data_IF_546308599462
#
_entry.id   IF_546308599462
#
_cell.length_a   1.000
_cell.length_b   1.000
_cell.length_c   1.000
_cell.angle_alpha   90.00
_cell.angle_beta   90.00
_cell.angle_gamma   90.00
#
_symmetry.space_group_name_H-M   'P 1'
#
loop_
_entity.id
_entity.type
_entity.pdbx_description
1 polymer ?
#
# COMPACT_ATOMS: atom_id res chain seq x y z
N UNK A 1 21.57 26.74 2.22
CA UNK A 1 19.86 27.12 2.38
C UNK A 1 19.49 27.46 3.61
N UNK A 2 18.74 28.11 4.52
CA UNK A 2 18.47 28.42 5.63
C UNK A 2 17.19 27.51 5.99
N UNK A 3 17.00 27.14 7.51
CA UNK A 3 15.78 25.97 7.44
C UNK A 3 14.83 26.92 7.23
N UNK A 4 14.29 28.24 7.44
CA UNK A 4 13.08 29.55 7.27
C UNK A 4 13.31 28.95 5.72
N UNK A 5 13.72 28.58 4.84
CA UNK A 5 13.73 28.96 3.48
C UNK A 5 13.20 27.00 2.82
N UNK A 6 13.07 26.50 3.72
CA UNK A 6 12.65 25.19 3.17
C UNK A 6 10.92 24.90 3.98
N UNK A 7 10.20 24.07 3.24
CA UNK A 7 8.96 23.71 3.05
C UNK A 7 8.91 22.17 2.97
N UNK A 8 8.25 21.41 3.79
CA UNK A 8 8.18 19.97 3.60
C UNK A 8 6.99 20.25 3.20
N UNK A 9 6.90 19.94 1.86
CA UNK A 9 5.44 18.91 1.20
C UNK A 9 4.96 17.53 0.73
N UNK A 10 4.52 17.20 1.64
CA UNK A 10 3.74 15.71 1.44
C UNK A 10 3.38 15.19 0.20
N UNK A 11 3.14 14.15 -0.50
CA UNK A 11 1.99 13.95 -1.46
C UNK A 11 0.64 13.74 -0.98
N UNK A 12 -0.79 13.75 -1.33
CA UNK A 12 -1.96 13.93 -1.39
C UNK A 12 -2.77 13.09 -2.17
N UNK A 13 -3.68 12.08 -1.96
CA UNK A 13 -4.20 11.50 -3.34
C UNK A 13 -5.47 12.46 -3.35
N UNK A 14 -5.92 12.77 -4.75
CA UNK A 14 -6.99 13.36 -5.25
C UNK A 14 -8.37 11.90 -5.27
N UNK A 15 -9.04 12.21 -4.38
CA UNK A 15 -9.94 11.71 -3.62
C UNK A 15 -11.22 11.25 -4.60
N UNK A 16 -10.91 12.36 -5.91
CA UNK A 16 -12.07 12.04 -7.40
C UNK A 16 -12.00 10.72 -7.80
N UNK A 17 -10.63 10.50 -8.24
CA UNK A 17 -10.03 9.61 -8.49
C UNK A 17 -9.76 8.13 -7.66
N UNK A 18 -10.27 8.40 -6.61
CA UNK A 18 -10.06 7.00 -5.94
C UNK A 18 -11.61 6.65 -4.90
N UNK A 19 -12.31 5.93 -5.95
CA UNK A 19 -13.61 5.71 -5.73
C UNK A 19 -13.70 4.61 -4.96
N UNK A 20 -14.18 4.87 -3.93
CA UNK A 20 -15.26 3.30 -3.19
C UNK A 20 -16.08 2.90 -3.78
N UNK A 21 -16.09 1.36 -4.89
CA UNK A 21 -16.94 0.65 -5.26
C UNK A 21 -17.16 -0.41 -4.58
N UNK A 22 -18.27 -1.21 -5.12
CA UNK A 22 -18.14 -2.57 -4.30
C UNK A 22 -17.81 -3.79 -5.27
N UNK A 23 -16.94 -4.93 -3.94
CA UNK A 23 -16.07 -5.45 -4.19
C UNK A 23 -16.27 -6.43 -4.96
N UNK A 24 -15.52 -7.33 -6.12
CA UNK A 24 -16.22 -7.67 -7.26
C UNK A 24 -15.45 -9.50 -6.95
N UNK A 25 -16.41 -10.60 -6.20
CA UNK A 25 -15.94 -11.58 -5.38
C UNK A 25 -14.87 -12.62 -6.33
N UNK A 26 -15.56 -12.38 -7.78
CA UNK A 26 -14.38 -13.16 -9.11
C UNK A 26 -13.22 -12.77 -8.85
N UNK A 27 -13.17 -11.63 -8.47
CA UNK A 27 -11.26 -11.65 -8.86
C UNK A 27 -10.30 -12.19 -7.63
N UNK A 28 -11.14 -12.35 -6.60
CA UNK A 28 -10.70 -13.76 -5.70
C UNK A 28 -10.61 -15.14 -6.00
N UNK A 29 -10.82 -15.54 -7.47
CA UNK A 29 -10.64 -16.70 -8.14
C UNK A 29 -11.46 -17.87 -7.10
N UNK A 30 -12.21 -17.42 -6.32
CA UNK A 30 -13.04 -18.37 -5.84
C UNK A 30 -12.27 -18.18 -3.76
N UNK A 31 -11.01 -17.71 -3.87
CA UNK A 31 -10.79 -17.84 -2.46
C UNK A 31 -11.68 -17.21 -1.30
N UNK A 32 -11.58 -17.53 -0.43
CA UNK A 32 -11.83 -16.34 0.79
C UNK A 32 -11.74 -15.05 0.92
N UNK A 33 -10.11 -14.79 1.01
CA UNK A 33 -9.81 -13.68 1.17
C UNK A 33 -9.16 -12.90 -0.16
N UNK A 34 -8.47 -12.14 0.23
CA UNK A 34 -7.63 -11.51 -1.18
C UNK A 34 -6.72 -10.24 -0.27
N UNK A 35 -5.50 -10.49 -0.61
CA UNK A 35 -4.55 -9.59 -0.59
C UNK A 35 -4.21 -8.56 -2.01
N UNK A 36 -4.02 -6.78 -1.55
CA UNK A 36 -3.72 -6.22 -2.64
C UNK A 36 -2.12 -5.82 -2.70
N UNK A 37 -1.62 -5.41 -3.93
CA UNK A 37 -0.50 -4.91 -3.46
C UNK A 37 -0.98 -3.69 -5.14
N UNK A 38 -0.48 -2.14 -4.35
CA UNK A 38 -0.07 -1.70 -5.92
C UNK A 38 0.98 -0.85 -5.82
N UNK A 39 1.29 -0.84 -7.21
CA UNK A 39 2.93 -0.23 -7.41
C UNK A 39 3.85 -0.50 -8.30
N UNK A 40 4.75 0.11 -9.00
CA UNK A 40 5.80 0.17 -9.35
C UNK A 40 6.32 -1.90 -8.85
N UNK A 41 6.96 -2.40 -10.02
CA UNK A 41 7.34 -3.46 -9.74
C UNK A 41 9.13 -3.87 -9.84
N UNK A 42 9.58 -2.94 -8.58
CA UNK A 42 11.39 -2.78 -8.89
C UNK A 42 11.76 -3.76 -7.45
N UNK A 43 12.91 -3.41 -7.73
CA UNK A 43 13.93 -4.19 -6.46
C UNK A 43 13.74 -3.14 -5.08
N UNK A 44 13.52 -1.93 -4.73
CA UNK A 44 13.34 -1.45 -3.64
C UNK A 44 11.97 -2.03 -3.36
N UNK A 45 11.05 -2.36 -3.78
CA UNK A 45 9.28 -2.39 -3.29
C UNK A 45 9.26 -4.10 -2.88
N UNK A 46 10.36 -4.45 -2.67
CA UNK A 46 10.54 -5.64 -1.85
C UNK A 46 9.63 -6.51 -1.95
N UNK A 47 8.98 -7.02 -3.19
CA UNK A 47 7.92 -8.05 -3.83
C UNK A 47 8.20 -9.55 -3.61
N UNK A 48 9.45 -9.45 -3.20
CA UNK A 48 10.19 -10.81 -3.05
C UNK A 48 9.66 -11.04 -1.39
N UNK A 49 9.50 -10.46 -0.36
CA UNK A 49 9.14 -10.33 0.94
C UNK A 49 7.63 -10.67 0.89
N UNK A 50 6.78 -10.10 0.10
CA UNK A 50 5.55 -10.44 -0.10
C UNK A 50 5.01 -11.71 -0.45
N UNK A 51 5.80 -12.27 -1.82
CA UNK A 51 6.03 -13.68 -2.41
C UNK A 51 6.44 -14.72 -1.02
N UNK A 52 7.52 -14.50 -0.29
CA UNK A 52 8.03 -15.15 0.77
C UNK A 52 6.84 -15.47 1.80
N UNK A 53 5.87 -14.05 2.36
CA UNK A 53 4.86 -14.09 2.79
C UNK A 53 3.76 -15.30 2.75
N UNK A 54 3.50 -14.74 1.09
CA UNK A 54 2.58 -15.46 0.63
C UNK A 54 2.73 -17.44 0.91
N UNK A 55 4.09 -17.63 0.59
CA UNK A 55 4.68 -19.54 0.79
C UNK A 55 4.48 -19.63 1.98
N UNK A 56 4.65 -18.54 3.20
CA UNK A 56 4.82 -18.78 4.68
C UNK A 56 2.98 -19.41 4.68
N UNK A 57 2.28 -18.68 3.87
CA UNK A 57 0.75 -18.76 4.69
C UNK A 57 0.42 -19.91 3.80
N UNK A 58 0.68 -20.33 2.35
CA UNK A 58 0.50 -21.21 1.66
C UNK A 58 0.92 -22.38 2.14
N UNK A 59 2.28 -22.70 2.38
CA UNK A 59 3.15 -23.78 2.27
C UNK A 59 3.57 -24.05 3.82
N UNK A 60 3.75 -23.49 4.53
CA UNK A 60 4.11 -23.39 5.70
C UNK A 60 3.16 -24.02 6.66
N UNK A 61 2.03 -23.12 6.52
CA UNK A 61 0.83 -23.05 7.76
C UNK A 61 -0.44 -23.74 6.96
N UNK A 62 -0.46 -24.07 5.56
CA UNK A 62 -1.77 -25.16 4.91
C UNK A 62 -3.12 -24.04 4.80
N UNK A 63 -2.41 -22.64 4.48
CA UNK A 63 -3.60 -21.77 3.64
C UNK A 63 -3.47 -21.42 2.48
N UNK A 64 -5.01 -21.98 1.68
CA UNK A 64 -5.07 -21.29 0.06
C UNK A 64 -5.84 -20.87 0.12
N UNK A 65 -6.91 -20.52 0.98
CA UNK A 65 -8.06 -19.68 1.01
C UNK A 65 -7.29 -18.04 1.24
N UNK A 66 -6.43 -17.62 0.39
CA UNK A 66 -5.87 -16.59 0.40
C UNK A 66 -5.76 -16.06 -1.19
N UNK A 67 -5.69 -15.33 -1.81
CA UNK A 67 -5.63 -14.86 -3.20
C UNK A 67 -5.15 -13.99 -2.92
N UNK A 68 -3.78 -13.72 -3.98
CA UNK A 68 -2.71 -11.99 -4.08
C UNK A 68 -2.56 -11.83 -5.08
N UNK A 69 -3.50 -10.44 -5.28
CA UNK A 69 -3.38 -9.59 -6.69
C UNK A 69 -2.28 -8.54 -6.88
N UNK A 70 -0.92 -8.27 -7.55
CA UNK A 70 -0.30 -7.65 -7.83
C UNK A 70 -0.44 -7.02 -8.86
N UNK A 71 -0.76 -5.68 -8.45
CA UNK A 71 -1.30 -4.39 -9.62
C UNK A 71 0.21 -4.03 -9.94
N UNK A 72 0.17 -3.82 -11.29
CA UNK A 72 1.68 -2.81 -11.48
C UNK A 72 2.31 -3.47 -12.09
N UNK A 73 3.27 -2.96 -13.06
CA UNK A 73 4.64 -3.31 -13.77
C UNK A 73 5.75 -2.66 -13.40
N UNK A 74 7.04 -3.29 -14.02
CA UNK A 74 8.28 -2.89 -13.85
C UNK A 74 9.26 -3.47 -14.48
N UNK A 75 10.89 -3.17 -13.80
CA UNK A 75 11.97 -4.22 -14.55
C UNK A 75 12.15 -5.15 -13.86
N UNK A 76 11.60 -5.86 -12.53
CA UNK A 76 11.58 -6.96 -12.26
C UNK A 76 10.84 -7.83 -12.06
N UNK A 77 9.44 -7.39 -12.91
CA UNK A 77 8.06 -8.01 -12.98
C UNK A 77 8.22 -9.47 -13.60
N UNK A 78 9.02 -9.83 -14.67
CA UNK A 78 9.23 -11.34 -15.13
C UNK A 78 10.12 -12.40 -13.88
N UNK A 79 11.36 -11.56 -13.60
CA UNK A 79 12.43 -12.52 -12.64
C UNK A 79 11.26 -12.66 -11.52
N UNK A 80 10.16 -11.82 -11.11
CA UNK A 80 9.19 -12.15 -9.86
C UNK A 80 8.42 -12.92 -10.11
N UNK A 81 7.95 -12.96 -11.46
CA UNK A 81 6.97 -13.92 -11.87
C UNK A 81 7.63 -15.45 -11.93
N UNK A 82 8.84 -15.34 -12.29
CA UNK A 82 9.57 -16.65 -12.30
C UNK A 82 9.90 -17.45 -10.78
N UNK A 83 10.30 -16.39 -9.83
CA UNK A 83 10.46 -16.54 -8.36
C UNK A 83 8.88 -17.28 -7.89
N UNK A 84 7.96 -16.70 -8.41
CA UNK A 84 6.50 -16.90 -8.09
C UNK A 84 6.24 -18.11 -8.43
N UNK A 85 6.79 -18.80 -9.13
CA UNK A 85 6.56 -19.80 -10.00
C UNK A 85 7.75 -20.88 -9.36
N UNK A 86 8.77 -21.19 -9.15
CA UNK A 86 9.90 -21.98 -8.80
C UNK A 86 8.87 -21.72 -6.56
N UNK A 87 8.59 -20.82 -6.46
CA UNK A 87 7.75 -21.12 -4.94
C UNK A 87 6.43 -21.91 -4.86
N UNK A 88 6.41 -22.53 -6.29
CA UNK A 88 4.71 -23.13 -6.25
C UNK A 88 3.47 -22.06 -6.32
N UNK A 89 3.69 -20.81 -6.21
CA UNK A 89 2.53 -19.65 -5.89
C UNK A 89 1.16 -19.47 -7.06
N UNK A 90 1.78 -20.20 -8.01
CA UNK A 90 1.35 -19.46 -9.21
C UNK A 90 -0.41 -19.66 -9.55
N UNK A 91 -0.90 -20.59 -8.25
CA UNK A 91 -2.40 -21.06 -8.22
C UNK A 91 -3.03 -19.73 -7.01
N UNK A 92 -2.31 -19.19 -6.27
CA UNK A 92 -2.86 -17.89 -5.56
C UNK A 92 -2.02 -16.65 -5.80
N UNK A 93 -1.30 -16.21 -7.01
CA UNK A 93 -0.78 -15.16 -6.97
C UNK A 93 -0.57 -14.95 -8.26
N UNK A 94 -1.40 -13.46 -8.58
CA UNK A 94 -1.55 -12.64 -9.90
C UNK A 94 -1.05 -11.93 -10.23
N UNK A 95 0.21 -11.44 -10.73
CA UNK A 95 0.87 -10.68 -11.26
C UNK A 95 -0.28 -9.54 -12.65
N UNK A 96 -0.84 -8.54 -12.65
CA UNK A 96 -1.58 -7.64 -13.45
C UNK A 96 -1.10 -7.06 -14.50
N UNK A 97 0.24 -6.94 -14.09
CA UNK A 97 1.03 -6.12 -15.25
C UNK A 97 0.48 -4.23 -15.05
N UNK A 98 0.51 -3.18 -15.92
CA UNK A 98 0.24 -2.45 -15.64
C UNK A 98 -1.22 -2.24 -16.51
N UNK A 99 -2.59 -1.94 -15.63
CA UNK A 99 -3.95 -1.95 -15.96
C UNK A 99 -4.28 -0.49 -15.80
N UNK A 100 -5.69 -0.70 -16.40
CA UNK A 100 -6.26 0.86 -16.17
C UNK A 100 -7.01 1.36 -15.06
N UNK A 101 -7.33 2.71 -14.83
CA UNK A 101 -7.66 3.05 -13.17
C UNK A 101 -8.98 2.04 -13.08
N UNK A 102 -9.47 1.85 -13.82
CA UNK A 102 -10.79 1.15 -13.37
C UNK A 102 -10.76 -0.02 -12.94
N UNK A 103 -9.51 -1.02 -13.42
CA UNK A 103 -8.94 -2.60 -13.17
C UNK A 103 -8.09 -2.55 -12.26
N UNK A 104 -7.38 -1.10 -11.84
CA UNK A 104 -6.72 -1.24 -10.52
C UNK A 104 -7.93 -1.06 -9.46
N UNK A 105 -8.87 0.09 -9.68
CA UNK A 105 -9.96 0.20 -8.41
C UNK A 105 -10.64 -1.37 -8.04
N UNK A 106 -10.98 -1.69 -9.20
CA UNK A 106 -11.52 -2.99 -8.74
C UNK A 106 -10.77 -4.41 -7.71
N UNK A 107 -9.63 -4.31 -8.25
CA UNK A 107 -8.50 -5.10 -7.18
C UNK A 107 -8.34 -4.52 -5.82
N UNK A 108 -8.19 -3.04 -5.80
CA UNK A 108 -8.08 -2.60 -4.30
C UNK A 108 -9.18 -2.84 -3.28
N UNK A 109 -10.44 -2.34 -4.50
CA UNK A 109 -11.99 -2.56 -3.87
C UNK A 109 -12.13 -3.79 -3.20
N UNK A 110 -11.62 -4.72 -4.05
CA UNK A 110 -11.89 -6.21 -4.30
C UNK A 110 -11.02 -6.76 -2.89
N UNK A 111 -10.01 -6.22 -2.10
CA UNK A 111 -8.62 -6.44 -1.51
C UNK A 111 -9.52 -6.61 -0.26
N UNK A 112 -9.17 -7.61 0.24
CA UNK A 112 -9.66 -7.50 2.67
C UNK A 112 -8.25 -7.04 3.30
N UNK A 113 -6.98 -6.80 2.32
CA UNK A 113 -6.02 -6.30 2.92
C UNK A 113 -5.29 -5.79 2.67
N UNK A 114 -4.45 -4.46 1.96
CA UNK A 114 -3.73 -4.15 1.45
C UNK A 114 -2.57 -3.96 1.97
N UNK A 115 -1.01 -4.20 1.24
CA UNK A 115 0.53 -4.53 1.54
C UNK A 115 0.81 -3.34 1.07
N UNK A 116 2.10 -2.49 1.87
CA UNK A 116 3.09 -2.23 1.47
C UNK A 116 4.37 -2.99 2.00
N UNK A 117 5.39 -3.41 0.95
CA UNK A 117 6.42 -4.63 1.43
C UNK A 117 7.68 -3.68 0.75
N UNK A 118 7.73 -2.20 0.74
CA UNK A 118 9.18 -1.50 0.80
C UNK A 118 10.02 -2.11 1.44
N UNK A 119 11.37 -2.48 1.15
CA UNK A 119 12.20 -2.98 1.84
C UNK A 119 12.89 -1.85 2.49
N UNK A 120 13.41 -2.45 3.99
CA UNK A 120 14.23 -0.71 5.41
C UNK A 120 15.08 -1.16 4.09
N UNK A 121 15.44 0.45 3.73
CA UNK A 121 16.82 0.82 3.19
C UNK A 121 16.36 2.77 3.80
N UNK A 122 17.64 3.51 4.25
CA UNK A 122 17.48 4.81 4.48
C UNK A 122 16.55 6.03 3.68
N UNK A 123 16.84 5.20 1.86
CA UNK A 123 15.33 6.38 1.11
C UNK A 123 13.89 5.37 1.87
N UNK A 124 13.86 4.24 1.77
CA UNK A 124 12.37 4.11 1.72
C UNK A 124 11.93 4.67 3.42
N UNK A 125 12.75 4.47 4.44
CA UNK A 125 12.65 4.67 5.76
C UNK A 125 12.02 6.54 5.58
N UNK A 126 12.71 7.11 4.97
CA UNK A 126 12.50 8.69 4.52
C UNK A 126 10.97 9.16 3.51
N UNK A 127 10.97 8.08 3.36
CA UNK A 127 9.74 8.54 1.70
C UNK A 127 8.12 8.19 2.13
N UNK A 128 7.90 9.09 1.26
CA UNK A 128 6.20 9.07 1.77
C UNK A 128 6.01 8.43 0.48
N UNK A 129 5.00 7.05 0.73
CA UNK A 129 4.51 5.85 -0.37
C UNK A 129 3.54 6.18 -0.63
N UNK A 130 2.97 6.73 -1.98
CA UNK A 130 1.77 7.59 -2.36
C UNK A 130 0.73 5.90 -2.24
N UNK A 131 1.11 4.78 -1.98
CA UNK A 131 0.03 3.44 -2.36
C UNK A 131 -0.42 3.40 -0.77
N UNK A 132 0.06 3.78 0.34
CA UNK A 132 -0.66 3.77 1.51
C UNK A 132 -1.41 4.81 1.62
N UNK A 133 -1.44 6.01 1.31
CA UNK A 133 -2.25 6.57 1.38
C UNK A 133 -3.48 6.23 0.33
N UNK A 134 -3.51 5.74 -1.27
CA UNK A 134 -4.41 5.73 -1.59
C UNK A 134 -5.25 4.32 -1.21
N UNK A 135 -4.27 3.20 -0.34
CA UNK A 135 -4.85 2.54 0.29
C UNK A 135 -6.34 2.76 1.54
N UNK A 136 -5.71 4.13 1.91
CA UNK A 136 -6.51 4.84 3.09
C UNK A 136 -7.67 5.67 2.32
N UNK A 137 -7.40 5.74 1.28
CA UNK A 137 -8.51 6.86 0.42
C UNK A 137 -9.38 5.99 -0.04
N UNK A 138 -9.33 4.42 -0.09
CA UNK A 138 -10.52 3.63 -0.57
C UNK A 138 -10.52 2.78 0.99
N UNK A 139 -10.27 3.08 1.76
CA UNK A 139 -10.57 2.44 3.16
C UNK A 139 -10.33 0.94 3.28
N UNK A 140 -9.27 0.89 2.91
CA UNK A 140 -8.07 -0.79 3.12
C UNK A 140 -7.55 -0.43 4.53
N UNK A 141 -7.71 -1.35 5.46
CA UNK A 141 -6.59 -2.02 5.83
C UNK A 141 -5.47 -2.30 5.50
N UNK A 142 -3.87 -2.03 6.46
CA UNK A 142 -2.91 -1.76 5.75
C UNK A 142 -1.72 -3.11 6.52
N UNK A 143 -1.01 -3.65 6.18
CA UNK A 143 0.31 -4.37 6.62
C UNK A 143 1.43 -4.10 5.72
N UNK A 144 1.74 -3.36 6.66
CA UNK A 144 3.26 -2.90 5.93
C UNK A 144 4.82 -2.55 6.93
N UNK A 145 6.05 -3.26 6.24
CA UNK A 145 7.15 -3.29 7.04
C UNK A 145 7.03 -1.54 8.55
N UNK A 146 7.30 -1.81 9.46
CA UNK A 146 7.74 -0.35 10.13
C UNK A 146 8.62 0.38 9.71
N UNK A 147 8.45 1.25 8.82
CA UNK A 147 9.29 2.65 8.24
C UNK A 147 8.76 3.39 8.76
N UNK A 148 9.96 4.96 8.92
CA UNK A 148 9.37 5.55 9.72
C UNK A 148 8.07 7.19 9.19
N UNK A 149 8.31 6.86 7.82
CA UNK A 149 7.60 7.71 6.87
C UNK A 149 5.89 6.80 6.95
N UNK A 150 6.10 5.35 6.56
CA UNK A 150 5.03 4.64 6.64
C UNK A 150 4.07 5.03 7.55
N UNK A 151 5.24 5.15 8.60
CA UNK A 151 4.47 4.74 10.58
C UNK A 151 3.81 6.40 10.32
N UNK A 152 4.16 7.13 10.10
CA UNK A 152 3.78 8.28 10.05
C UNK A 152 2.52 8.71 8.96
N UNK A 153 2.59 8.02 8.18
CA UNK A 153 1.11 8.13 7.36
C UNK A 153 0.17 7.38 7.84
N UNK A 154 0.43 6.08 7.84
CA UNK A 154 -1.04 5.16 8.41
C UNK A 154 -1.20 5.09 9.67
N UNK A 155 -0.66 5.65 10.63
CA UNK A 155 -0.79 5.37 11.97
C UNK A 155 -1.69 4.30 12.31
N UNK A 156 -2.84 3.92 12.96
CA UNK A 156 -3.68 3.38 13.21
C UNK A 156 -4.72 2.64 11.96
N UNK A 157 -4.13 2.82 10.76
CA UNK A 157 -4.78 2.37 9.76
C UNK A 157 -3.60 1.08 9.28
N UNK A 158 -2.43 1.34 9.89
CA UNK A 158 -1.86 -0.35 9.55
C UNK A 158 -1.75 -0.89 10.82
N UNK A 159 -1.30 -1.99 10.64
CA UNK A 159 -0.29 -3.15 11.57
C UNK A 159 1.25 -3.18 10.98
N UNK A 160 1.98 -3.05 11.87
CA UNK A 160 3.57 -3.07 11.13
C UNK A 160 4.50 -3.98 11.82
N UNK A 161 4.92 -5.01 10.43
CA UNK A 161 5.64 -5.92 10.56
C UNK A 161 6.99 -5.43 10.93
N UNK A 162 8.03 -6.60 10.78
CA UNK A 162 9.70 -5.76 11.28
C UNK A 162 9.88 -5.69 10.15
N UNK A 163 10.75 -4.70 10.20
CA UNK A 163 11.35 -4.33 8.54
C UNK A 163 12.23 -5.70 8.23
N UNK A 164 12.07 -6.51 6.58
CA UNK A 164 12.65 -7.09 5.95
C UNK A 164 12.05 -8.90 6.59
N UNK A 165 11.45 -8.72 7.53
CA UNK A 165 10.88 -9.95 7.84
C UNK A 165 9.29 -10.60 7.48
N UNK A 166 9.39 -11.45 6.18
CA UNK A 166 8.11 -11.55 5.43
C UNK A 166 7.75 -12.69 6.25
N UNK A 167 8.02 -13.10 7.18
CA UNK A 167 7.30 -14.71 7.89
C UNK A 167 6.79 -13.46 9.35
N UNK A 168 6.89 -12.01 9.69
CA UNK A 168 6.09 -11.73 10.79
C UNK A 168 4.73 -10.30 9.61
N UNK A 169 5.47 -10.63 8.83
CA UNK A 169 4.19 -9.55 7.78
C UNK A 169 3.31 -10.98 7.71
N UNK A 170 3.56 -11.93 6.93
CA UNK A 170 2.66 -13.33 7.02
C UNK A 170 1.59 -13.17 8.01
N UNK A 171 2.51 -12.78 9.76
CA UNK A 171 1.72 -13.17 10.71
C UNK A 171 0.45 -11.94 10.80
N UNK A 172 1.29 -10.45 10.71
CA UNK A 172 0.04 -9.74 10.52
C UNK A 172 -0.81 -9.57 9.66
N UNK A 173 -0.91 -9.73 8.30
CA UNK A 173 -1.75 -10.27 7.48
C UNK A 173 -3.23 -11.58 7.94
N UNK A 174 -2.70 -12.46 8.17
CA UNK A 174 -3.03 -13.35 9.05
C UNK A 174 -3.97 -12.91 10.05
N UNK A 175 -3.68 -12.16 10.95
CA UNK A 175 -4.48 -11.44 12.13
C UNK A 175 -5.44 -10.31 11.61
N UNK A 176 -5.20 -9.94 10.57
CA UNK A 176 -6.27 -8.89 10.19
C UNK A 176 -7.62 -9.65 9.13
N UNK A 177 -7.13 -10.92 8.50
CA UNK A 177 -7.83 -11.15 7.81
C UNK A 177 -8.82 -12.19 8.90
N UNK A 178 -8.50 -12.33 9.73
CA UNK A 178 -9.22 -13.31 10.62
C UNK A 178 -10.37 -12.58 11.53
N UNK A 179 -9.28 -10.79 12.04
CA UNK A 179 -10.26 -10.00 12.68
C UNK A 179 -11.06 -8.94 11.39
N UNK A 180 -12.35 -9.26 11.09
CA UNK A 180 -12.77 -7.91 10.22
C UNK A 180 -13.77 -6.69 10.91
N UNK A 181 -13.63 -6.92 12.35
CA UNK A 181 -13.88 -5.66 12.91
C UNK A 181 -12.54 -4.95 13.58
N UNK A 182 -11.78 -5.85 13.46
CA UNK A 182 -10.34 -4.74 13.46
C UNK A 182 -10.41 -4.20 11.93
N UNK A 183 -10.41 -5.08 11.00
CA UNK A 183 -10.46 -4.39 9.85
C UNK A 183 -10.99 -3.00 9.50
N UNK A 184 -12.09 -3.28 9.87
CA UNK A 184 -13.51 -2.20 9.77
C UNK A 184 -12.57 -0.91 10.47
N UNK A 185 -12.34 -1.32 11.84
CA UNK A 185 -11.74 0.37 12.58
C UNK A 185 -10.89 0.93 12.18
N UNK A 186 -9.68 0.06 11.56
CA UNK A 186 -8.50 0.75 10.93
C UNK A 186 -9.23 1.34 9.30
N UNK A 187 -9.54 0.31 8.85
CA UNK A 187 -10.76 1.39 6.99
C UNK A 187 -11.13 2.59 7.64
N UNK A 188 -11.94 2.94 8.75
CA UNK A 188 -12.90 4.05 8.60
C UNK A 188 -11.54 5.01 9.71
N UNK A 189 -10.35 4.57 10.25
CA UNK A 189 -9.81 5.60 10.62
C UNK A 189 -8.74 6.19 9.48
N UNK A 190 -8.19 5.23 8.31
CA UNK A 190 -7.25 5.66 7.42
C UNK A 190 -8.12 6.70 6.61
N UNK A 191 -9.50 6.36 6.38
CA UNK A 191 -10.41 6.91 5.38
C UNK A 191 -10.62 8.23 5.85
N UNK A 192 -10.97 8.61 7.16
CA UNK A 192 -10.81 9.88 7.94
C UNK A 192 -9.90 10.62 8.00
N UNK A 193 -8.95 10.19 8.40
CA UNK A 193 -7.41 10.57 7.81
C UNK A 193 -7.39 11.51 7.13
N UNK A 194 -7.22 10.69 5.51
CA UNK A 194 -7.09 10.63 4.38
C UNK A 194 -7.95 12.29 4.09
N UNK A 195 -9.42 12.15 4.67
CA UNK A 195 -10.65 13.04 4.38
C UNK A 195 -9.81 14.37 5.14
N UNK A 196 -9.98 14.65 6.34
CA UNK A 196 -9.45 15.29 6.84
C UNK A 196 -7.98 16.27 7.11
N UNK A 197 -6.97 15.43 6.45
CA UNK A 197 -5.69 15.91 6.86
C UNK A 197 -4.80 15.64 5.61
N UNK A 198 -5.01 14.67 5.00
CA UNK A 198 -3.96 14.22 3.92
C UNK A 198 -4.25 14.24 2.33
N UNK A 199 -5.10 14.55 2.33
CA UNK A 199 -5.66 14.81 0.90
C UNK A 199 -4.83 15.37 0.23
N UNK A 200 -5.13 15.98 -1.06
CA UNK A 200 -4.66 16.91 -2.10
C UNK A 200 -4.76 18.37 -1.45
N UNK A 201 -6.03 18.41 -1.04
CA UNK A 201 -6.78 19.49 -0.78
C UNK A 201 -6.14 20.21 0.51
N UNK A 202 -5.93 19.17 1.81
CA UNK A 202 -4.81 19.96 2.18
C UNK A 202 -3.24 19.63 2.16
N UNK A 203 -2.77 18.74 1.56
CA UNK A 203 -1.54 19.29 1.56
C UNK A 203 -0.86 20.12 0.53
N UNK A 204 -1.63 20.64 -0.31
CA UNK A 204 -1.44 21.90 -1.34
C UNK A 204 -1.40 23.07 -0.72
N UNK A 205 -2.20 23.21 0.46
CA UNK A 205 -2.08 24.37 1.10
C UNK A 205 -0.72 25.17 1.93
N UNK A 206 0.33 24.06 2.00
CA UNK A 206 1.91 24.18 2.34
C UNK A 206 2.67 24.62 1.08
N UNK A 207 2.36 23.90 -0.18
CA UNK A 207 2.79 24.40 -1.52
C UNK A 207 2.82 25.98 -1.50
N UNK A 208 1.35 26.55 -1.60
CA UNK A 208 0.92 27.66 -1.69
C UNK A 208 1.47 28.68 -0.68
N UNK A 209 1.29 28.28 0.71
CA UNK A 209 2.06 29.07 2.01
C UNK A 209 3.59 29.36 1.46
N UNK A 210 4.40 28.13 0.81
CA UNK A 210 5.66 27.91 0.32
C UNK A 210 5.85 29.05 -0.63
N UNK A 211 4.75 29.24 -1.91
CA UNK A 211 4.59 30.20 -3.22
C UNK A 211 4.47 31.65 -2.60
N UNK A 212 3.64 31.92 -1.61
CA UNK A 212 3.55 33.31 -0.98
C UNK A 212 3.78 34.12 0.07
N UNK A 213 5.40 33.13 0.32
CA UNK A 213 6.61 33.43 1.39
C UNK A 213 7.46 33.90 0.17
N UNK A 214 7.64 32.99 -1.10
CA UNK A 214 8.98 33.43 -2.20
C UNK A 214 8.59 35.16 -2.24
N UNK A 215 7.26 34.91 -2.76
CA UNK A 215 6.64 35.74 -3.73
C UNK A 215 6.86 36.85 -3.02
N UNK A 216 6.66 37.11 -1.71
CA UNK A 216 6.68 38.23 -0.56
C UNK A 216 7.81 38.87 -0.47
N UNK A 217 8.91 37.87 -0.60
CA UNK A 217 9.92 38.13 -0.22
C UNK A 217 10.94 39.18 -1.33
N UNK A 218 10.43 38.61 -2.57
CA UNK A 218 10.95 39.15 -3.88
C UNK A 218 10.04 40.69 -4.06
N UNK A 219 9.05 40.63 -3.49
CA UNK A 219 8.56 42.18 -4.01
C UNK A 219 7.56 42.07 -5.40
N UNK A 220 6.58 40.82 -4.95
CA UNK A 220 5.95 40.31 -6.42
C UNK A 220 5.05 39.93 -5.40
#
# INVERSE_FOLDING_TARGET
MKTEDVYVLRSGPKLERLKITPAKPEIKRGRKYMVGYLGVIGQQEGIEYLLKAASHIKNDWGRDDVFWGIVGGGPHLEQLKQLCHDMGLDDIVEFTGRVSDEKLLDYLNTADVCVNSDEYNEMNDKSTMNKILEYMALGKPIVQFDLTEGRHSAQAASLYAEPNNAADMAKKIIELLEDPDKRKRMSEYGRSRIINELSWEHTSKALLEGYDRYFKKRGL
#
